data_IF_747017408766
#
_entry.id   IF_747017408766
#
_cell.length_a   1.000
_cell.length_b   1.000
_cell.length_c   1.000
_cell.angle_alpha   90.00
_cell.angle_beta   90.00
_cell.angle_gamma   90.00
#
_symmetry.space_group_name_H-M   'P 1'
#
loop_
_entity.id
_entity.type
_entity.pdbx_description
1 polymer ?
#
# COMPACT_ATOMS: atom_id res chain seq x y z
N UNK A 1 26.63 52.00 -39.07
CA UNK A 1 26.97 52.48 -37.69
C UNK A 1 26.64 51.33 -36.84
N UNK A 2 27.94 50.62 -36.27
CA UNK A 2 27.58 49.39 -35.21
C UNK A 2 26.87 49.88 -33.43
N UNK A 3 26.13 49.50 -32.62
CA UNK A 3 26.73 48.55 -31.42
C UNK A 3 26.28 47.40 -31.54
N UNK A 4 26.69 46.53 -31.44
CA UNK A 4 26.56 45.26 -30.73
C UNK A 4 26.11 45.47 -29.05
N UNK A 5 25.77 44.68 -28.78
CA UNK A 5 25.33 44.72 -26.65
C UNK A 5 24.70 43.19 -26.16
N UNK A 6 26.00 42.51 -26.01
CA UNK A 6 26.18 41.64 -24.92
C UNK A 6 24.86 40.67 -25.05
N UNK A 7 25.17 39.31 -25.15
CA UNK A 7 24.56 38.15 -24.47
C UNK A 7 24.94 37.85 -22.98
N UNK A 8 23.76 38.11 -21.83
CA UNK A 8 24.39 37.31 -20.82
C UNK A 8 23.78 35.93 -20.77
N UNK A 9 24.08 35.23 -21.22
CA UNK A 9 24.11 33.74 -20.35
C UNK A 9 23.82 33.96 -19.10
N UNK A 10 23.10 33.77 -18.06
CA UNK A 10 22.71 33.45 -16.70
C UNK A 10 22.36 31.91 -17.05
N UNK A 11 22.93 30.91 -16.94
CA UNK A 11 22.66 29.52 -16.31
C UNK A 11 22.56 29.55 -15.01
N UNK A 12 20.98 29.89 -15.04
CA UNK A 12 20.28 29.87 -13.42
C UNK A 12 19.91 28.38 -13.17
N UNK A 13 20.36 27.42 -13.32
CA UNK A 13 20.34 26.17 -12.50
C UNK A 13 19.39 26.33 -10.98
N UNK A 14 18.03 26.99 -11.34
CA UNK A 14 17.00 26.38 -10.14
C UNK A 14 16.87 24.90 -9.71
N UNK A 15 18.22 24.80 -8.74
CA UNK A 15 18.25 23.50 -8.10
C UNK A 15 16.43 23.38 -7.43
N UNK A 16 15.58 22.85 -7.59
CA UNK A 16 13.98 23.07 -7.22
C UNK A 16 14.45 21.74 -6.16
N UNK A 17 14.65 22.52 -4.96
CA UNK A 17 14.95 21.45 -3.95
C UNK A 17 12.96 20.67 -3.54
N UNK A 18 12.65 19.25 -4.26
CA UNK A 18 11.47 19.24 -3.94
C UNK A 18 11.42 19.02 -2.78
N UNK A 19 10.92 20.09 -1.58
CA UNK A 19 10.63 20.05 -0.05
C UNK A 19 9.57 18.91 -0.21
N UNK A 20 8.92 17.58 0.24
CA UNK A 20 7.94 16.94 0.59
C UNK A 20 6.97 17.91 0.54
N UNK A 21 5.86 17.87 0.14
CA UNK A 21 4.93 18.46 0.73
C UNK A 21 4.28 18.09 2.07
N UNK A 22 4.46 18.90 3.63
CA UNK A 22 4.17 18.74 4.84
C UNK A 22 2.76 17.87 4.62
N UNK A 23 2.20 17.14 4.99
CA UNK A 23 0.88 16.43 4.92
C UNK A 23 -0.08 17.29 5.77
N UNK A 24 -1.22 17.89 5.71
CA UNK A 24 -2.14 18.85 6.22
C UNK A 24 -2.23 18.12 7.25
N UNK A 25 -2.66 18.22 8.38
CA UNK A 25 -3.07 17.06 9.58
C UNK A 25 -4.79 17.52 9.42
N UNK A 26 -5.23 18.41 8.80
CA UNK A 26 -6.74 18.50 8.65
C UNK A 26 -7.42 17.87 7.34
N UNK A 27 -6.53 17.28 6.54
CA UNK A 27 -7.04 16.84 5.36
C UNK A 27 -7.71 15.58 5.64
N UNK A 28 -9.10 15.41 5.07
CA UNK A 28 -9.71 14.37 5.17
C UNK A 28 -9.30 13.41 4.13
N UNK A 29 -8.48 13.79 3.49
CA UNK A 29 -7.96 12.93 2.21
C UNK A 29 -6.55 12.68 2.66
N UNK A 30 -6.12 11.73 4.18
CA UNK A 30 -5.19 11.51 4.32
C UNK A 30 -4.95 10.38 4.56
N UNK A 31 -3.71 9.87 3.96
CA UNK A 31 -3.59 8.41 4.15
C UNK A 31 -3.31 7.85 5.25
N UNK A 32 -3.76 6.42 5.86
CA UNK A 32 -3.45 5.74 7.13
C UNK A 32 -1.95 5.47 7.41
N UNK A 33 -1.47 5.74 8.65
CA UNK A 33 0.02 5.35 9.07
C UNK A 33 0.54 3.90 8.43
N UNK A 34 -0.34 3.59 7.97
CA UNK A 34 -0.05 2.34 6.95
C UNK A 34 -1.29 1.21 6.88
N UNK A 35 -1.26 -0.21 6.46
CA UNK A 35 -1.69 -1.10 6.00
C UNK A 35 -1.48 -2.40 7.31
N UNK A 36 -2.25 -2.86 7.68
CA UNK A 36 -2.33 -4.30 8.40
C UNK A 36 -2.96 -4.99 7.40
N UNK A 37 -2.36 -6.52 6.50
CA UNK A 37 -2.94 -7.30 5.94
C UNK A 37 -3.75 -8.96 6.54
N UNK A 38 -4.59 -8.80 7.47
CA UNK A 38 -4.92 -10.11 7.56
C UNK A 38 -5.08 -11.32 6.65
N UNK A 39 -3.75 -12.20 6.90
CA UNK A 39 -3.78 -13.50 5.39
C UNK A 39 -4.64 -14.53 6.89
N UNK A 40 -5.69 -15.03 6.82
CA UNK A 40 -5.96 -16.04 7.54
C UNK A 40 -5.39 -17.16 7.46
N UNK A 41 -5.33 -18.16 8.02
CA UNK A 41 -4.88 -19.60 8.17
C UNK A 41 -5.76 -20.65 7.31
N UNK A 42 -5.67 -21.77 7.07
CA UNK A 42 -6.63 -22.58 6.60
C UNK A 42 -7.51 -22.46 7.50
N UNK A 43 -8.98 -22.77 6.47
CA UNK A 43 -10.05 -22.26 6.78
C UNK A 43 -10.72 -20.88 8.04
N UNK A 44 -10.04 -20.14 7.16
CA UNK A 44 -10.05 -18.79 7.49
C UNK A 44 -10.32 -17.85 6.17
N UNK A 45 -11.21 -17.77 5.48
CA UNK A 45 -10.93 -17.26 4.30
C UNK A 45 -10.56 -15.67 4.75
N UNK A 46 -10.94 -14.99 5.07
CA UNK A 46 -11.11 -13.77 5.78
C UNK A 46 -10.12 -13.07 6.44
N UNK A 47 -9.34 -14.27 7.15
CA UNK A 47 -8.33 -13.64 8.33
C UNK A 47 -8.99 -12.90 9.71
N UNK A 48 -10.26 -13.83 9.73
CA UNK A 48 -11.08 -13.70 11.13
C UNK A 48 -10.16 -13.89 12.39
N UNK A 49 -9.16 -14.96 12.55
CA UNK A 49 -8.92 -15.80 13.57
C UNK A 49 -7.87 -14.29 13.76
N UNK A 50 -7.06 -13.78 12.59
CA UNK A 50 -5.84 -12.09 13.05
C UNK A 50 -6.44 -10.88 13.75
N UNK A 51 -7.56 -11.16 14.29
CA UNK A 51 -8.78 -9.70 14.21
C UNK A 51 -8.06 -9.00 15.63
N UNK A 52 -7.73 -9.89 16.46
CA UNK A 52 -7.41 -9.18 17.95
C UNK A 52 -5.27 -8.17 17.26
N UNK A 53 -5.06 -8.99 16.78
CA UNK A 53 -3.68 -8.14 15.98
C UNK A 53 -4.12 -7.10 15.25
N UNK A 54 -5.07 -7.36 14.28
CA UNK A 54 -4.90 -6.35 13.53
C UNK A 54 -5.99 -5.23 14.16
N UNK A 55 -6.78 -5.05 15.24
CA UNK A 55 -7.46 -4.45 16.16
C UNK A 55 -6.31 -3.50 16.44
N UNK A 56 -5.37 -4.00 17.36
CA UNK A 56 -4.09 -3.00 17.28
C UNK A 56 -3.31 -2.64 16.94
N UNK A 57 -3.15 -3.15 15.37
CA UNK A 57 -2.43 -1.58 14.90
C UNK A 57 -4.09 -0.75 14.27
N UNK A 58 -4.52 -0.99 13.91
CA UNK A 58 -5.87 -0.03 13.88
C UNK A 58 -6.11 1.19 14.89
N UNK A 59 -6.16 0.94 15.94
CA UNK A 59 -5.88 1.44 17.01
C UNK A 59 -4.29 2.63 17.01
N UNK A 60 -3.86 2.27 16.28
CA UNK A 60 -2.16 2.82 15.87
C UNK A 60 -2.30 3.53 14.49
N UNK A 61 -3.64 3.69 14.13
CA UNK A 61 -4.24 4.40 12.68
C UNK A 61 -3.79 3.53 11.46
N UNK A 62 -3.40 2.51 11.39
CA UNK A 62 -3.25 1.73 10.36
C UNK A 62 -4.57 1.44 9.68
N UNK A 63 -4.80 0.99 8.36
CA UNK A 63 -5.99 0.43 7.64
C UNK A 63 -5.93 -1.11 8.27
N UNK A 64 -7.03 -1.41 8.47
CA UNK A 64 -7.08 -3.08 8.32
C UNK A 64 -7.33 -3.62 6.85
N UNK A 65 -7.24 -4.54 6.63
CA UNK A 65 -7.12 -5.15 5.19
C UNK A 65 -7.06 -6.53 5.21
N UNK A 66 -9.15 -7.55 5.59
CA UNK A 66 -8.60 -8.86 4.80
C UNK A 66 -8.32 -9.41 3.70
N UNK A 67 -7.70 -10.11 3.73
CA UNK A 67 -6.43 -10.92 2.46
C UNK A 67 -7.83 -11.71 2.12
N UNK A 68 -8.71 -11.96 1.45
CA UNK A 68 -9.87 -13.05 1.03
C UNK A 68 -9.28 -13.84 0.11
N UNK A 69 -9.36 -15.47 0.59
CA UNK A 69 -8.84 -16.46 -0.43
C UNK A 69 -9.31 -17.48 -0.16
N UNK A 70 -9.01 -18.97 -0.57
CA UNK A 70 -9.69 -19.94 -0.54
C UNK A 70 -9.29 -20.57 0.73
N UNK A 71 -8.33 -20.24 1.36
CA UNK A 71 -7.99 -21.22 2.72
C UNK A 71 -8.15 -22.67 2.80
N UNK A 72 -8.27 -23.29 1.41
CA UNK A 72 -8.38 -24.85 1.42
C UNK A 72 -6.88 -25.76 1.21
N UNK A 73 -7.40 -27.03 1.81
CA UNK A 73 -6.13 -27.91 1.32
C UNK A 73 -7.34 -29.17 1.16
N UNK A 74 -6.84 -29.99 -0.31
CA UNK A 74 -7.44 -31.23 -0.36
C UNK A 74 -6.93 -32.32 0.39
N UNK A 75 -7.27 -33.28 0.36
CA UNK A 75 -8.80 -33.86 0.47
C UNK A 75 -10.14 -33.28 1.20
N UNK A 76 -9.77 -32.18 2.55
CA UNK A 76 -10.44 -31.64 3.22
C UNK A 76 -11.44 -30.37 2.90
N UNK A 77 -10.99 -30.25 1.57
CA UNK A 77 -11.42 -28.79 0.84
C UNK A 77 -11.03 -29.30 -1.01
N UNK A 78 -11.71 -27.88 -1.32
CA UNK A 78 -12.36 -27.85 -2.63
C UNK A 78 -10.59 -27.63 -3.53
N UNK A 79 -9.95 -27.30 -2.73
CA UNK A 79 -8.49 -26.82 -3.67
C UNK A 79 -7.16 -27.69 -2.99
N UNK A 80 -6.44 -27.64 -3.99
CA UNK A 80 -5.13 -28.29 -3.37
C UNK A 80 -4.34 -27.27 -2.47
N UNK A 81 -3.12 -27.75 -1.45
CA UNK A 81 -2.60 -26.55 -0.45
C UNK A 81 -2.05 -25.41 -1.37
N UNK A 82 -1.20 -25.85 -2.53
CA UNK A 82 -0.32 -25.53 -3.37
C UNK A 82 -1.09 -24.18 -4.21
N UNK A 83 -2.07 -24.67 -4.88
CA UNK A 83 -3.63 -23.74 -5.35
C UNK A 83 -3.86 -22.46 -4.56
N UNK A 84 -4.76 -22.82 -3.28
CA UNK A 84 -4.78 -22.20 -1.93
C UNK A 84 -3.76 -20.99 -1.95
N UNK A 85 -2.45 -21.74 -1.63
CA UNK A 85 -1.25 -20.62 -1.26
C UNK A 85 -1.09 -19.62 -2.28
N UNK A 86 -1.15 -20.15 -3.71
CA UNK A 86 -0.53 -19.52 -5.07
C UNK A 86 -2.30 -18.38 -4.98
N UNK A 87 -2.97 -18.55 -4.97
CA UNK A 87 -4.45 -17.70 -4.72
C UNK A 87 -4.35 -16.21 -3.71
N UNK A 88 -4.22 -17.06 -2.29
CA UNK A 88 -3.84 -16.49 -1.70
C UNK A 88 -3.08 -14.91 -1.52
N UNK A 89 -1.19 -15.65 -2.07
CA UNK A 89 -0.45 -14.82 -2.35
C UNK A 89 -0.58 -13.95 -3.71
N UNK A 90 -1.25 -14.00 -4.73
CA UNK A 90 -1.35 -13.13 -6.00
C UNK A 90 -2.31 -11.98 -5.28
N UNK A 91 -3.84 -12.35 -4.30
CA UNK A 91 -4.15 -11.76 -3.62
C UNK A 91 -3.87 -10.57 -2.72
N UNK A 92 -3.03 -10.97 -2.16
CA UNK A 92 -2.04 -10.34 -0.72
C UNK A 92 -1.18 -8.96 -1.81
N UNK A 93 -0.70 -9.64 -2.60
CA UNK A 93 0.12 -8.66 -4.01
C UNK A 93 -0.98 -7.62 -4.54
N UNK A 94 -1.89 -8.41 -4.60
CA UNK A 94 -2.61 -7.08 -5.59
C UNK A 94 -3.47 -6.14 -4.60
N UNK A 95 -3.83 -6.38 -3.74
CA UNK A 95 -4.15 -5.63 -2.32
C UNK A 95 -2.98 -4.71 -2.16
N UNK A 96 -1.86 -4.99 -1.58
CA UNK A 96 -0.88 -4.34 -0.92
C UNK A 96 -0.12 -3.26 -2.06
N UNK A 97 -0.48 -3.78 -3.84
CA UNK A 97 -0.02 -2.94 -4.23
C UNK A 97 -1.26 -1.76 -4.79
N UNK A 98 -2.78 -2.32 -4.54
CA UNK A 98 -3.40 -1.12 -4.66
C UNK A 98 -3.53 -0.31 -3.42
N UNK A 99 -2.84 -0.29 -2.44
CA UNK A 99 -3.06 0.48 -0.87
C UNK A 99 -1.47 1.32 -1.59
N UNK A 100 -0.36 0.73 -1.78
CA UNK A 100 0.75 1.78 -2.61
C UNK A 100 0.24 2.83 -3.55
N UNK A 101 -0.77 2.25 -4.81
CA UNK A 101 -1.28 3.24 -5.71
C UNK A 101 -2.30 4.31 -5.19
N UNK A 102 -2.59 4.12 -3.67
CA UNK A 102 -3.66 4.91 -3.28
C UNK A 102 -3.19 6.13 -2.10
N UNK A 103 -1.67 5.67 -1.62
CA UNK A 103 -1.36 6.44 -0.35
C UNK A 103 0.28 6.61 -0.69
#
# INVERSE_FOLDING_TARGET
MSVACTVAVTAGVTLVMSVPAGADPNDSGSCPAGAVFAVGGTWDPTGQTTQPVTDRYVAQGYASKPVTYPASFWPLGDQTYDQSVAAGAQTLRTEVNAFHAQC
#
